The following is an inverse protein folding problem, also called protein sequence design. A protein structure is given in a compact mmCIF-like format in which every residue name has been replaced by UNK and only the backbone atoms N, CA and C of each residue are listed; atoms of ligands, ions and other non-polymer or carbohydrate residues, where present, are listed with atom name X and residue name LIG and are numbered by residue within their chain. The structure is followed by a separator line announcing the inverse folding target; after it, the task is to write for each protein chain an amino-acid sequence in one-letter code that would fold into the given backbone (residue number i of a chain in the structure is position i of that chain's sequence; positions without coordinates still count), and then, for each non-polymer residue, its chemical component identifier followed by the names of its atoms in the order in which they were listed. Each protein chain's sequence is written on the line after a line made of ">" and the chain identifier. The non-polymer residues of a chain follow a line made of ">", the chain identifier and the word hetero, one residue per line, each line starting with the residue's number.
data_IF_588653795253
#
_entry.id   IF_588653795253
#
_cell.length_a   1.000
_cell.length_b   1.000
_cell.length_c   1.000
_cell.angle_alpha   90.00
_cell.angle_beta   90.00
_cell.angle_gamma   90.00
#
_symmetry.space_group_name_H-M   'P 1'
#
loop_
_entity.id
_entity.type
_entity.pdbx_description
1 polymer ?
#
# COMPACT_ATOMS: atom_id res chain seq x y z
N UNK A 1 6.98 -16.68 7.45
CA UNK A 1 7.76 -16.53 6.29
C UNK A 1 7.98 -17.89 5.62
N UNK A 2 8.68 -18.57 6.23
CA UNK A 2 9.42 -19.68 5.55
C UNK A 2 8.15 -20.44 4.28
N UNK A 3 7.29 -20.61 5.20
CA UNK A 3 5.87 -21.54 4.18
C UNK A 3 5.44 -20.74 3.36
N UNK A 4 5.21 -19.33 3.43
CA UNK A 4 5.13 -18.49 2.08
C UNK A 4 6.08 -18.30 1.49
N UNK A 5 7.17 -18.69 1.10
CA UNK A 5 8.06 -18.59 -0.10
C UNK A 5 7.90 -20.44 -0.45
N UNK A 6 7.10 -20.64 0.02
CA UNK A 6 6.69 -22.39 -0.75
C UNK A 6 7.41 -23.42 0.20
N UNK A 7 8.30 -23.58 1.16
CA UNK A 7 8.74 -24.52 2.38
C UNK A 7 7.92 -25.01 2.70
N UNK A 8 7.26 -26.04 2.60
CA UNK A 8 6.49 -26.80 2.92
C UNK A 8 6.93 -28.57 3.52
N UNK A 9 6.41 -28.50 5.03
CA UNK A 9 6.44 -29.52 5.49
C UNK A 9 7.77 -29.27 7.14
N UNK A 10 8.29 -30.44 7.95
CA UNK A 10 9.51 -29.88 8.98
C UNK A 10 10.34 -29.75 8.22
N UNK A 11 11.14 -28.08 8.37
CA UNK A 11 12.09 -27.55 8.55
C UNK A 11 13.10 -28.41 9.63
N UNK A 12 14.17 -28.30 8.64
CA UNK A 12 15.28 -28.81 9.88
C UNK A 12 15.98 -27.78 10.50
N UNK A 13 16.18 -27.92 12.04
CA UNK A 13 16.78 -26.99 13.26
C UNK A 13 17.86 -26.37 12.86
N UNK A 14 18.89 -27.16 12.17
CA UNK A 14 19.97 -26.47 11.27
C UNK A 14 19.82 -25.52 10.11
N UNK A 15 18.94 -25.64 9.25
CA UNK A 15 17.63 -24.67 8.45
C UNK A 15 17.55 -23.65 8.74
N UNK A 16 16.61 -23.56 10.03
CA UNK A 16 16.61 -22.78 10.81
C UNK A 16 17.39 -21.78 11.38
N UNK A 17 18.21 -22.96 12.22
CA UNK A 17 19.37 -21.52 12.75
C UNK A 17 20.44 -21.23 11.71
N UNK A 18 20.51 -21.40 10.29
CA UNK A 18 21.37 -20.60 9.38
C UNK A 18 20.38 -19.74 8.85
N UNK A 19 19.45 -19.85 8.64
CA UNK A 19 18.73 -18.57 7.88
C UNK A 19 18.80 -17.08 9.17
N UNK A 20 18.57 -17.81 10.37
CA UNK A 20 18.49 -16.57 11.90
C UNK A 20 19.85 -16.14 11.91
N UNK A 21 21.11 -16.70 11.82
CA UNK A 21 22.14 -16.02 11.82
C UNK A 21 22.43 -15.46 10.51
N UNK A 22 21.98 -16.13 9.36
CA UNK A 22 21.79 -14.22 7.89
C UNK A 22 20.77 -13.48 7.97
N UNK A 23 20.00 -13.31 8.35
CA UNK A 23 19.17 -12.03 8.38
C UNK A 23 19.79 -11.24 10.22
N UNK A 24 20.38 -12.43 10.98
CA UNK A 24 21.01 -11.47 12.18
C UNK A 24 21.85 -10.45 11.49
N UNK A 25 22.57 -10.86 10.65
CA UNK A 25 23.94 -10.66 10.23
C UNK A 25 23.54 -9.23 8.97
N UNK A 26 22.67 -9.53 8.47
CA UNK A 26 21.65 -8.61 7.75
C UNK A 26 21.56 -7.54 8.00
N UNK A 27 20.51 -8.03 9.26
CA UNK A 27 19.73 -6.08 9.98
C UNK A 27 21.16 -5.83 10.52
N UNK A 28 22.40 -6.22 11.01
CA UNK A 28 23.46 -5.45 11.91
C UNK A 28 24.00 -4.64 10.33
N UNK A 29 24.59 -5.08 9.51
CA UNK A 29 24.45 -4.50 8.36
C UNK A 29 24.23 -3.24 8.49
N UNK A 30 23.06 -4.20 7.56
CA UNK A 30 21.70 -2.57 7.43
C UNK A 30 21.53 -1.66 8.31
N UNK A 31 21.27 -1.52 9.61
CA UNK A 31 21.63 -0.93 11.07
C UNK A 31 22.67 -0.10 10.90
N UNK A 32 24.33 -0.78 10.27
CA UNK A 32 25.49 -0.02 10.57
C UNK A 32 25.64 1.24 9.66
N UNK A 33 24.94 0.34 8.01
CA UNK A 33 25.58 1.39 7.16
C UNK A 33 23.89 2.61 7.02
N UNK A 34 22.91 2.01 7.97
CA UNK A 34 21.72 3.72 7.92
C UNK A 34 22.58 4.33 8.75
N UNK A 35 23.19 4.18 10.39
CA UNK A 35 23.69 5.21 10.66
C UNK A 35 24.96 6.00 10.29
N UNK A 36 25.59 5.02 9.34
CA UNK A 36 26.64 5.84 8.84
C UNK A 36 25.99 6.91 7.94
N UNK A 37 24.83 6.71 7.07
CA UNK A 37 23.66 7.63 6.65
C UNK A 37 22.78 9.05 7.83
N UNK A 38 22.47 8.63 8.68
CA UNK A 38 21.99 9.17 9.85
C UNK A 38 23.23 10.37 9.89
N UNK A 39 24.13 9.89 9.93
CA UNK A 39 25.42 11.32 10.58
C UNK A 39 25.79 11.56 9.77
N UNK A 40 26.02 11.17 8.41
CA UNK A 40 26.16 11.95 7.18
C UNK A 40 24.86 13.24 6.93
N UNK A 41 23.69 12.90 7.25
CA UNK A 41 22.76 14.30 7.56
C UNK A 41 22.90 14.90 8.60
N UNK A 42 23.85 14.53 9.44
CA UNK A 42 24.34 15.31 11.14
C UNK A 42 23.19 15.11 11.83
N UNK A 43 22.01 14.04 11.87
CA UNK A 43 21.70 13.42 13.07
C UNK A 43 21.85 11.76 13.67
N UNK A 44 21.90 12.15 15.08
CA UNK A 44 22.29 10.72 15.98
C UNK A 44 20.94 9.71 15.98
N UNK A 45 20.04 9.70 15.09
CA UNK A 45 19.03 9.12 15.15
C UNK A 45 18.70 8.36 13.62
N UNK A 46 18.39 7.27 13.51
CA UNK A 46 18.17 6.76 12.23
C UNK A 46 16.60 7.07 12.19
N UNK A 47 16.54 7.60 10.88
CA UNK A 47 15.41 7.51 10.38
C UNK A 47 14.69 6.63 9.47
N UNK A 48 13.47 6.32 8.52
CA UNK A 48 12.96 5.40 7.77
C UNK A 48 13.55 5.44 6.34
N UNK A 49 13.93 6.76 5.93
CA UNK A 49 14.55 7.49 5.35
C UNK A 49 15.56 6.89 4.66
N UNK A 50 16.42 6.97 5.95
CA UNK A 50 17.89 6.68 5.33
C UNK A 50 18.16 4.58 5.65
N UNK A 51 16.94 3.82 5.56
CA UNK A 51 16.56 2.95 5.41
C UNK A 51 16.02 2.30 4.20
N UNK A 52 15.11 3.43 3.96
CA UNK A 52 14.59 2.81 2.55
C UNK A 52 15.88 3.63 1.62
N UNK A 53 16.72 4.62 1.53
CA UNK A 53 17.85 4.85 1.43
C UNK A 53 18.72 3.49 0.56
N UNK A 54 18.95 2.82 1.52
CA UNK A 54 19.80 1.48 1.26
C UNK A 54 19.36 0.89 0.40
N UNK A 55 17.84 0.82 0.08
CA UNK A 55 17.51 0.16 -1.22
C UNK A 55 16.81 0.47 -1.96
N UNK A 56 16.96 1.85 -2.05
CA UNK A 56 16.38 2.85 -3.28
C UNK A 56 17.33 2.32 -4.88
N UNK A 57 17.73 1.43 -5.04
CA UNK A 57 18.02 0.83 -6.48
C UNK A 57 17.54 -0.33 -6.97
N UNK A 58 16.36 -0.82 -5.90
CA UNK A 58 15.86 -1.98 -6.33
C UNK A 58 13.93 -0.88 -6.21
N UNK A 59 13.41 -0.65 -7.80
CA UNK A 59 12.17 0.25 -7.49
C UNK A 59 11.44 -0.47 -7.24
N UNK A 60 11.24 -1.96 -7.34
CA UNK A 60 9.78 -2.82 -7.17
C UNK A 60 9.92 -2.93 -5.25
N UNK A 61 10.92 -3.16 -4.88
CA UNK A 61 10.83 -3.50 -3.50
C UNK A 61 10.34 -1.91 -2.86
N UNK A 62 11.16 -0.93 -2.98
CA UNK A 62 10.89 0.44 -2.77
C UNK A 62 9.27 0.68 -3.17
N UNK A 63 8.87 0.58 -4.15
CA UNK A 63 7.47 0.68 -4.18
C UNK A 63 6.20 -0.46 -3.56
N UNK A 64 6.78 -1.90 -3.42
CA UNK A 64 6.10 -2.06 -2.34
C UNK A 64 5.77 -1.79 -0.78
N UNK A 65 6.89 -1.33 -0.32
CA UNK A 65 7.10 -0.90 0.70
C UNK A 65 6.39 0.13 0.86
N UNK A 66 6.27 0.88 -0.05
CA UNK A 66 5.59 2.60 0.28
C UNK A 66 4.22 2.50 -0.13
N UNK A 67 4.32 1.26 -0.36
CA UNK A 67 2.49 0.66 -0.97
C UNK A 67 2.27 0.28 0.65
N UNK A 68 2.87 -0.71 1.00
CA UNK A 68 2.53 -1.21 2.77
C UNK A 68 2.81 -0.51 3.64
N UNK A 69 3.43 0.98 3.58
CA UNK A 69 3.26 1.83 4.35
C UNK A 69 1.67 2.67 3.81
N UNK A 70 1.84 3.09 2.96
CA UNK A 70 0.45 3.73 3.02
C UNK A 70 -1.13 2.84 3.87
N UNK A 71 -0.90 1.81 3.32
CA UNK A 71 -1.58 1.06 3.78
C UNK A 71 -1.79 0.94 5.25
N UNK A 72 -0.66 0.99 5.67
CA UNK A 72 -0.13 0.69 7.33
C UNK A 72 -1.01 2.29 7.85
N UNK A 73 -0.76 3.52 7.43
CA UNK A 73 -0.90 4.92 8.13
C UNK A 73 -2.56 4.94 7.72
N UNK A 74 -3.24 4.09 6.62
CA UNK A 74 -4.73 4.32 6.12
C UNK A 74 -5.49 3.94 6.98
N UNK A 75 -4.99 2.35 7.98
CA UNK A 75 -5.58 1.74 9.03
C UNK A 75 -5.62 2.34 10.06
N UNK A 76 -4.11 2.77 10.87
CA UNK A 76 -3.83 3.53 11.97
C UNK A 76 -4.86 4.87 12.13
N UNK A 77 -5.19 5.28 11.15
CA UNK A 77 -5.87 6.96 10.65
C UNK A 77 -7.55 6.39 10.99
N UNK A 78 -7.89 5.25 10.77
CA UNK A 78 -8.99 4.51 10.91
C UNK A 78 -9.40 4.40 12.39
N UNK A 79 -8.74 3.79 12.73
CA UNK A 79 -8.72 3.43 14.18
C UNK A 79 -8.62 4.52 15.48
N UNK A 80 -7.93 5.09 14.76
CA UNK A 80 -7.74 6.65 15.63
C UNK A 80 -9.07 7.24 15.54
N UNK A 81 -9.77 7.38 14.52
CA UNK A 81 -11.04 8.15 14.70
C UNK A 81 -11.88 7.19 15.21
N UNK A 82 -12.01 5.59 15.61
CA UNK A 82 -13.22 5.31 16.42
C UNK A 82 -12.97 5.27 17.51
N UNK A 83 -11.80 5.36 17.99
CA UNK A 83 -11.38 5.61 19.58
C UNK A 83 -11.66 6.62 20.03
N UNK A 84 -11.87 8.06 18.94
CA UNK A 84 -12.50 9.10 19.19
C UNK A 84 -14.10 9.18 19.37
N UNK A 85 -14.59 8.09 18.87
CA UNK A 85 -16.15 8.01 18.31
C UNK A 85 -16.94 7.07 19.74
N UNK A 86 -17.26 7.34 20.65
CA UNK A 86 -17.80 6.17 21.17
C UNK A 86 -18.75 5.20 20.39
N UNK A 87 -18.63 3.93 20.99
CA UNK A 87 -19.36 2.27 21.05
C UNK A 87 -20.02 2.13 19.60
N UNK A 88 -19.29 0.62 19.17
CA UNK A 88 -20.52 0.02 18.73
C UNK A 88 -19.42 -0.61 17.22
N UNK A 89 -18.65 -0.99 17.08
CA UNK A 89 -18.50 -1.94 16.37
C UNK A 89 -17.61 -2.86 16.78
N UNK A 90 -17.96 -4.16 17.40
CA UNK A 90 -17.54 -5.71 17.50
C UNK A 90 -16.76 -6.01 16.48
N UNK A 91 -15.41 -6.75 15.98
CA UNK A 91 -14.43 -7.50 15.04
C UNK A 91 -14.82 -6.91 14.10
N UNK A 92 -13.41 -6.26 13.78
CA UNK A 92 -12.38 -6.51 12.69
C UNK A 92 -11.25 -7.13 13.01
N UNK A 93 -11.41 -8.43 13.36
CA UNK A 93 -10.24 -9.51 13.74
C UNK A 93 -9.34 -9.27 13.15
N UNK A 94 -8.25 -9.70 13.52
CA UNK A 94 -6.37 -9.71 13.03
C UNK A 94 -6.83 -10.60 11.85
N UNK A 95 -6.84 -10.01 10.79
CA UNK A 95 -6.73 -10.67 9.25
C UNK A 95 -5.48 -10.67 8.67
N UNK A 96 -4.36 -11.72 9.14
CA UNK A 96 -3.58 -11.81 8.25
C UNK A 96 -2.64 -10.72 7.21
N UNK A 97 -1.41 -10.73 7.34
CA UNK A 97 -0.28 -9.85 6.71
C UNK A 97 0.01 -10.04 5.64
N UNK A 98 -0.26 -11.04 4.76
CA UNK A 98 -0.31 -11.77 3.53
C UNK A 98 -1.29 -12.00 2.81
N UNK A 99 -1.89 -10.75 2.52
CA UNK A 99 -3.22 -10.70 1.42
C UNK A 99 -2.96 -9.08 0.56
N UNK A 100 -1.44 -9.12 0.53
CA UNK A 100 -1.80 -8.30 -0.66
C UNK A 100 -2.55 -8.90 -2.00
N UNK A 101 -3.32 -8.17 -2.60
CA UNK A 101 -4.24 -8.88 -3.75
C UNK A 101 -3.14 -9.27 -5.31
N UNK A 102 -2.97 -9.95 -5.47
CA UNK A 102 -2.43 -10.39 -6.76
C UNK A 102 -2.40 -9.41 -7.83
N UNK A 103 -1.80 -9.04 -8.98
CA UNK A 103 -1.66 -7.69 -9.77
C UNK A 103 -2.64 -8.53 -10.78
N UNK A 104 -3.90 -8.53 -10.66
CA UNK A 104 -5.36 -9.00 -11.40
C UNK A 104 -6.63 -8.23 -10.67
N UNK A 105 -6.68 -7.71 -10.02
CA UNK A 105 -8.24 -6.89 -10.24
C UNK A 105 -8.31 -5.78 -9.68
N UNK A 106 -8.78 -5.02 -10.61
CA UNK A 106 -9.53 -3.98 -10.99
C UNK A 106 -10.39 -3.79 -10.37
N UNK A 107 -10.88 -4.04 -9.10
CA UNK A 107 -11.90 -3.86 -8.01
C UNK A 107 -12.33 -2.61 -7.24
N UNK A 108 -12.37 -1.46 -7.30
CA UNK A 108 -12.91 0.07 -6.86
C UNK A 108 -12.49 -0.17 -5.91
N UNK A 109 -11.53 0.07 -5.39
CA UNK A 109 -11.41 0.41 -3.83
C UNK A 109 -10.82 1.82 -3.79
N UNK A 110 -10.96 2.97 -4.93
CA UNK A 110 -10.56 3.93 -4.78
C UNK A 110 -11.47 5.03 -3.84
N UNK A 111 -12.30 4.30 -2.61
CA UNK A 111 -12.77 5.15 -2.08
C UNK A 111 -11.94 6.18 -1.47
N UNK A 112 -11.54 7.05 -1.73
CA UNK A 112 -11.37 8.67 -0.81
C UNK A 112 -10.88 8.35 0.30
N UNK A 113 -10.30 7.96 0.86
CA UNK A 113 -9.14 8.12 1.63
C UNK A 113 -7.74 8.39 0.86
N UNK A 114 -7.28 9.96 1.01
CA UNK A 114 -6.31 10.55 0.32
C UNK A 114 -5.09 10.33 2.26
N UNK A 115 -4.97 9.17 1.58
CA UNK A 115 -3.76 8.57 2.81
C UNK A 115 -2.74 9.63 2.20
N UNK A 116 -1.92 9.82 3.03
CA UNK A 116 -0.85 11.03 2.79
C UNK A 116 0.30 10.35 1.87
N UNK A 117 0.42 10.62 0.45
CA UNK A 117 1.27 10.27 -0.53
C UNK A 117 2.87 10.34 0.00
N UNK A 118 3.49 9.34 0.88
CA UNK A 118 4.39 8.94 1.08
C UNK A 118 5.58 9.44 0.01
N UNK A 119 6.06 10.81 0.22
CA UNK A 119 6.83 11.45 -0.25
C UNK A 119 8.43 10.81 0.23
N UNK A 120 9.17 10.91 -1.11
CA UNK A 120 10.97 10.38 -0.59
C UNK A 120 11.46 11.69 -0.82
N UNK A 121 12.69 11.64 0.54
CA UNK A 121 13.42 12.90 -0.10
C UNK A 121 14.02 12.76 -1.63
N UNK A 122 14.06 12.32 -2.62
CA UNK A 122 15.18 12.36 -3.28
C UNK A 122 13.71 12.28 -4.65
N UNK A 123 12.89 11.95 -4.27
CA UNK A 123 12.14 11.90 -5.62
C UNK A 123 12.21 13.27 -5.79
N UNK A 124 11.39 13.35 -7.41
CA UNK A 124 10.97 14.62 -8.02
C UNK A 124 10.25 15.71 -7.29
N UNK A 125 9.47 15.68 -6.54
CA UNK A 125 8.53 16.22 -5.95
C UNK A 125 9.47 17.08 -4.45
N UNK A 126 10.11 16.17 -4.39
CA UNK A 126 11.44 17.10 -3.33
C UNK A 126 12.37 17.97 -4.02
N UNK A 127 12.57 17.94 -4.99
CA UNK A 127 13.82 18.75 -5.60
C UNK A 127 13.65 20.46 -5.18
N UNK A 128 12.31 20.35 -4.92
CA UNK A 128 11.39 21.61 -5.05
C UNK A 128 10.94 22.19 -3.57
N UNK A 129 11.38 23.60 -3.43
CA UNK A 129 10.97 23.85 -2.08
C UNK A 129 9.90 24.58 -2.21
N UNK A 130 8.68 24.63 -2.93
CA UNK A 130 7.60 25.09 -3.17
C UNK A 130 6.98 23.82 -3.78
N UNK A 131 5.83 23.49 -3.06
CA UNK A 131 5.02 22.19 -3.43
C UNK A 131 3.96 22.84 -4.36
N UNK A 132 3.55 22.46 -5.69
CA UNK A 132 2.37 22.91 -6.30
C UNK A 132 1.51 21.95 -5.61
N UNK A 133 0.12 23.06 -4.96
CA UNK A 133 -0.82 22.57 -4.43
C UNK A 133 -1.66 21.40 -5.47
N UNK A 134 -2.18 20.27 -4.89
CA UNK A 134 -2.76 20.02 -6.13
C UNK A 134 -3.98 20.16 -6.45
N UNK A 135 -3.53 20.56 -8.29
CA UNK A 135 -5.05 21.49 -8.72
C UNK A 135 -6.24 20.16 -8.81
N UNK A 136 -7.35 21.01 -8.82
CA UNK A 136 -8.60 20.53 -8.38
C UNK A 136 -8.88 19.32 -9.73
N UNK A 137 -8.35 19.43 -10.87
CA UNK A 137 -8.06 18.84 -12.15
C UNK A 137 -8.21 17.85 -12.18
N UNK A 138 -7.30 17.08 -11.24
CA UNK A 138 -7.34 15.52 -11.26
C UNK A 138 -8.71 14.70 -11.12
N UNK A 139 -9.29 15.73 -9.66
CA UNK A 139 -10.68 14.77 -9.60
C UNK A 139 -11.87 15.15 -10.40
N UNK A 140 -11.83 16.12 -11.33
CA UNK A 140 -12.76 16.57 -12.49
C UNK A 140 -12.77 15.72 -13.61
N UNK A 141 -11.19 15.10 -14.08
CA UNK A 141 -10.85 14.28 -15.29
C UNK A 141 -11.66 12.90 -14.74
N UNK A 142 -11.28 12.22 -13.38
CA UNK A 142 -11.53 10.76 -12.85
C UNK A 142 -13.44 10.88 -12.96
N UNK A 143 -13.93 12.32 -12.67
CA UNK A 143 -15.51 12.35 -12.20
C UNK A 143 -16.13 12.29 -13.35
N UNK A 144 -15.61 13.07 -14.69
CA UNK A 144 -16.40 13.29 -15.71
C UNK A 144 -16.50 11.69 -16.79
N UNK A 145 -15.01 11.06 -16.71
CA UNK A 145 -14.96 9.50 -17.40
C UNK A 145 -16.36 8.72 -16.16
N UNK A 146 -16.47 8.94 -15.34
CA UNK A 146 -17.09 7.98 -14.56
C UNK A 146 -18.44 8.46 -14.82
N UNK A 147 -19.23 9.62 -14.77
CA UNK A 147 -20.29 10.24 -15.01
C UNK A 147 -20.20 9.57 -16.65
N UNK A 148 -19.73 9.59 -17.64
CA UNK A 148 -20.10 8.97 -18.99
C UNK A 148 -19.85 7.93 -18.87
N UNK A 149 -19.45 6.84 -17.96
CA UNK A 149 -19.57 4.78 -18.18
C UNK A 149 -20.73 4.82 -17.40
N UNK A 150 -21.51 5.69 -16.10
CA UNK A 150 -22.69 6.06 -15.56
C UNK A 150 -23.64 5.88 -16.57
N UNK A 151 -23.69 7.00 -17.64
CA UNK A 151 -24.67 7.42 -18.35
C UNK A 151 -24.92 6.24 -19.33
N UNK A 152 -23.93 5.78 -19.54
CA UNK A 152 -23.56 4.16 -21.04
C UNK A 152 -24.53 3.24 -20.37
N UNK A 153 -24.17 2.71 -19.16
CA UNK A 153 -24.60 2.01 -18.52
C UNK A 153 -26.15 1.53 -17.90
N UNK A 154 -27.08 3.14 -17.97
CA UNK A 154 -28.29 3.53 -17.58
C UNK A 154 -28.92 3.58 -18.83
N UNK A 155 -28.42 3.92 -20.12
CA UNK A 155 -29.05 3.86 -21.61
C UNK A 155 -28.93 2.48 -21.85
N UNK A 156 -27.66 1.44 -21.25
CA UNK A 156 -28.01 0.01 -21.41
C UNK A 156 -29.11 -0.59 -20.86
N UNK A 157 -29.37 -0.32 -19.68
CA UNK A 157 -30.03 -0.46 -18.44
C UNK A 157 -31.64 -0.31 -19.30
N UNK A 158 -31.96 0.95 -19.89
CA UNK A 158 -33.39 1.66 -20.51
C UNK A 158 -33.34 0.83 -21.79
N UNK A 159 -31.89 0.16 -22.65
CA UNK A 159 -32.58 -0.24 -23.48
C UNK A 159 -33.26 -2.08 -23.30
N UNK A 160 -32.71 -2.74 -22.53
CA UNK A 160 -33.50 -4.16 -21.50
C UNK A 160 -34.39 -4.26 -21.22
N UNK A 161 -35.06 -2.69 -20.52
CA UNK A 161 -36.19 -2.27 -19.68
C UNK A 161 -37.45 -3.87 -20.22
N UNK A 162 -37.45 -3.57 -21.70
CA UNK A 162 -38.98 -4.10 -21.80
C UNK A 162 -38.42 -5.72 -22.04
N UNK A 163 -37.48 -6.80 -22.25
CA UNK A 163 -36.86 -7.96 -21.91
C UNK A 163 -37.52 -8.63 -21.47
N UNK A 164 -38.53 -9.12 -21.56
CA UNK A 164 -39.53 -10.55 -20.71
C UNK A 164 -38.44 -11.36 -20.73
N UNK A 165 -38.83 -12.06 -19.29
CA UNK A 165 -38.47 -13.08 -19.17
C UNK A 165 -38.50 -14.46 -19.75
N UNK A 166 -38.88 -14.42 -20.84
CA UNK A 166 -38.93 -15.35 -21.90
C UNK A 166 -37.76 -15.51 -22.77
N UNK A 167 -37.34 -14.15 -22.94
CA UNK A 167 -35.85 -13.81 -23.97
C UNK A 167 -34.30 -13.87 -23.22
N UNK A 168 -34.31 -14.24 -22.10
CA UNK A 168 -33.20 -13.57 -21.47
C UNK A 168 -32.39 -15.27 -21.09
N UNK A 169 -33.21 -15.95 -21.04
CA UNK A 169 -33.03 -17.50 -21.36
C UNK A 169 -32.48 -18.27 -22.45
N UNK A 170 -30.80 -19.04 -22.74
CA UNK A 170 -31.03 -20.23 -22.72
C UNK A 170 -31.04 -21.73 -22.07
#
# INVERSE_FOLDING_TARGET
>A
MMFVAGESGDISTETTSTVERVVQQQVTELLSRANALALRRGSRVVSSDDLIFLIRDDREKVSRLLTFLSWKELRKNAKDRDEKGGADMADVGDADIDTLPPETSAVDSSRKAKGARIVLPWDVEGFYGERVPELEDEEDQDKEANDAQLRRLRLADERTKDMTREDSSP
#
